data_IF_070308135572
#
_entry.id   IF_070308135572
#
_cell.length_a   1.000
_cell.length_b   1.000
_cell.length_c   1.000
_cell.angle_alpha   90.00
_cell.angle_beta   90.00
_cell.angle_gamma   90.00
#
_symmetry.space_group_name_H-M   'P 1'
#
loop_
_entity.id
_entity.type
_entity.pdbx_description
1 polymer ?
#
# COMPACT_ATOMS: atom_id res chain seq x y z
N UNK A 1 -35.51 2.16 2.84
CA UNK A 1 -34.66 3.58 1.96
C UNK A 1 -33.56 3.63 3.06
N UNK A 2 -33.16 2.59 4.15
CA UNK A 2 -32.36 3.06 4.89
C UNK A 2 -31.29 3.30 4.72
N UNK A 3 -30.48 1.85 3.99
CA UNK A 3 -29.62 1.54 2.93
C UNK A 3 -29.04 2.69 2.01
N UNK A 4 -30.42 3.37 0.93
CA UNK A 4 -29.54 4.15 0.21
C UNK A 4 -29.54 5.34 0.89
N UNK A 5 -30.16 5.70 1.86
CA UNK A 5 -30.07 7.17 2.54
C UNK A 5 -28.83 6.86 3.40
N UNK A 6 -28.07 5.87 4.00
CA UNK A 6 -26.91 5.71 4.20
C UNK A 6 -25.45 5.67 3.58
N UNK A 7 -26.21 5.62 2.40
CA UNK A 7 -24.97 5.84 1.55
C UNK A 7 -25.22 7.52 0.42
N UNK A 8 -26.33 7.87 1.14
CA UNK A 8 -25.68 9.00 0.83
C UNK A 8 -25.81 10.28 1.70
N UNK A 9 -24.53 10.69 1.48
CA UNK A 9 -23.70 11.20 2.72
C UNK A 9 -23.60 12.98 1.70
N UNK A 10 -24.41 13.83 2.47
CA UNK A 10 -24.31 15.41 1.68
C UNK A 10 -24.32 15.14 0.09
N UNK A 11 -25.33 14.33 -0.50
CA UNK A 11 -25.90 14.67 -1.68
C UNK A 11 -25.12 13.30 -2.32
N UNK A 12 -24.53 12.49 -1.68
CA UNK A 12 -23.62 11.85 -2.24
C UNK A 12 -24.02 10.05 -2.10
N UNK A 13 -23.94 9.60 -3.01
CA UNK A 13 -23.93 7.81 -2.70
C UNK A 13 -23.15 7.16 -3.07
N UNK A 14 -22.14 6.55 -1.87
CA UNK A 14 -21.40 5.45 -2.16
C UNK A 14 -21.42 4.80 -3.47
N UNK A 15 -20.29 4.31 -3.74
CA UNK A 15 -20.32 3.66 -5.44
C UNK A 15 -19.33 2.45 -4.73
N UNK A 16 -20.02 1.40 -4.92
CA UNK A 16 -20.07 -0.05 -4.42
C UNK A 16 -18.76 -0.07 -5.54
N UNK A 17 -18.20 -0.02 -6.47
CA UNK A 17 -17.51 -0.50 -7.71
C UNK A 17 -16.01 0.24 -7.07
N UNK A 18 -15.91 1.28 -6.41
CA UNK A 18 -15.07 1.73 -5.56
C UNK A 18 -14.46 1.35 -4.46
N UNK A 19 -15.73 0.65 -4.09
CA UNK A 19 -15.43 0.28 -2.55
C UNK A 19 -15.44 1.20 -1.70
N UNK A 20 -15.95 1.88 -1.72
CA UNK A 20 -16.28 3.52 -0.74
C UNK A 20 -16.66 2.67 0.42
N UNK A 21 -16.42 3.23 1.82
CA UNK A 21 -16.96 3.01 2.88
C UNK A 21 -16.07 4.77 3.63
N UNK A 22 -17.38 5.70 3.99
CA UNK A 22 -16.91 7.16 4.63
C UNK A 22 -16.70 6.98 5.81
N UNK A 23 -15.08 7.43 6.10
CA UNK A 23 -15.02 7.82 7.36
C UNK A 23 -15.86 8.85 7.99
N UNK A 24 -16.54 8.66 9.55
CA UNK A 24 -17.37 9.68 10.01
C UNK A 24 -17.19 10.37 11.24
N UNK A 25 -16.84 9.18 12.05
CA UNK A 25 -15.99 9.23 13.72
C UNK A 25 -15.11 10.02 13.79
N UNK A 26 -15.15 10.93 14.47
CA UNK A 26 -14.40 12.47 14.59
C UNK A 26 -13.56 11.60 15.53
N UNK A 27 -13.75 10.95 16.44
CA UNK A 27 -12.28 10.78 17.28
C UNK A 27 -11.43 9.67 16.70
N UNK A 28 -11.94 9.17 15.61
CA UNK A 28 -10.86 8.58 14.98
C UNK A 28 -10.03 9.30 13.78
N UNK A 29 -10.95 9.86 13.06
CA UNK A 29 -9.92 11.40 12.26
C UNK A 29 -9.26 12.03 13.11
N UNK A 30 -9.75 12.12 14.27
CA UNK A 30 -8.24 13.42 14.95
C UNK A 30 -7.33 12.42 15.17
N UNK A 31 -7.31 11.40 16.11
CA UNK A 31 -6.54 10.15 16.08
C UNK A 31 -5.27 10.15 14.71
N UNK A 32 -6.26 10.05 13.13
CA UNK A 32 -5.24 9.59 12.44
C UNK A 32 -4.85 11.02 12.18
N UNK A 33 -5.18 12.05 12.03
CA UNK A 33 -4.50 13.26 11.98
C UNK A 33 -3.46 13.15 12.56
N UNK A 34 -3.79 13.21 13.74
CA UNK A 34 -2.99 13.17 14.93
C UNK A 34 -1.53 12.57 14.28
N UNK A 35 -1.81 11.29 14.40
CA UNK A 35 -0.32 9.99 14.06
C UNK A 35 0.11 10.90 12.21
N UNK A 36 -0.62 11.30 11.44
CA UNK A 36 0.55 11.93 10.55
C UNK A 36 1.01 13.19 11.00
N UNK A 37 0.52 14.07 12.07
CA UNK A 37 1.08 14.97 12.41
C UNK A 37 1.65 16.15 11.17
N UNK A 38 0.54 16.58 10.33
CA UNK A 38 0.89 17.31 9.17
C UNK A 38 1.40 18.58 9.44
N UNK A 39 2.46 18.91 8.96
CA UNK A 39 3.17 20.56 8.87
C UNK A 39 2.78 21.30 8.08
N UNK A 40 2.73 22.90 7.95
CA UNK A 40 3.30 23.57 6.99
C UNK A 40 4.42 23.26 6.22
N UNK A 41 4.67 23.45 5.20
CA UNK A 41 5.83 23.30 4.23
C UNK A 41 6.01 21.90 4.17
N UNK A 42 5.25 20.70 4.34
CA UNK A 42 5.30 19.45 3.90
C UNK A 42 4.73 18.92 2.67
N UNK A 43 4.75 18.75 1.56
CA UNK A 43 4.30 18.21 0.14
C UNK A 43 3.30 16.96 0.81
N UNK A 44 1.91 17.28 0.65
CA UNK A 44 1.20 15.86 1.20
C UNK A 44 0.40 15.79 0.05
N UNK A 45 0.10 14.07 -0.13
CA UNK A 45 -0.78 13.94 -0.92
C UNK A 45 -1.63 12.99 -0.58
N UNK A 46 -3.15 13.08 -0.54
CA UNK A 46 -3.93 11.84 0.25
C UNK A 46 -4.45 11.26 -1.06
N UNK A 47 -4.77 10.05 -1.30
CA UNK A 47 -5.43 8.92 -2.19
C UNK A 47 -6.98 9.02 -1.65
N UNK A 48 -7.70 9.14 -2.37
CA UNK A 48 -9.25 8.96 -2.11
C UNK A 48 -9.52 9.72 -0.82
N UNK A 49 -9.51 11.12 -1.01
CA UNK A 49 -10.12 11.80 -0.06
C UNK A 49 -11.98 11.87 0.44
N UNK A 50 -12.37 11.12 -0.81
CA UNK A 50 -13.73 11.00 -0.27
C UNK A 50 -14.63 12.55 -0.29
N UNK A 51 -15.36 12.40 0.72
CA UNK A 51 -16.04 13.11 1.45
C UNK A 51 -15.25 14.22 2.05
N UNK A 52 -14.02 13.83 2.49
CA UNK A 52 -13.12 14.89 3.13
C UNK A 52 -12.79 14.70 4.66
N UNK A 53 -13.36 13.65 4.44
CA UNK A 53 -13.19 13.12 6.26
C UNK A 53 -11.64 13.79 6.85
N UNK A 54 -10.89 12.95 6.10
CA UNK A 54 -9.15 13.52 7.18
C UNK A 54 -8.50 14.94 6.20
N UNK A 55 -9.63 14.73 4.83
CA UNK A 55 -9.19 16.25 4.44
C UNK A 55 -9.27 17.65 4.77
N UNK A 56 -10.22 17.85 5.24
CA UNK A 56 -11.07 18.74 6.06
C UNK A 56 -9.93 19.21 7.28
N UNK A 57 -9.32 18.55 8.13
CA UNK A 57 -8.74 18.63 9.26
C UNK A 57 -7.31 18.58 8.82
N UNK A 58 -7.00 18.15 7.74
CA UNK A 58 -5.16 18.30 7.57
C UNK A 58 -5.17 19.49 6.90
N UNK A 59 -6.09 19.83 6.02
CA UNK A 59 -6.16 21.33 5.48
C UNK A 59 -6.25 22.55 6.44
N UNK A 60 -7.31 22.08 7.38
CA UNK A 60 -7.16 23.17 8.71
C UNK A 60 -5.00 23.38 9.10
N UNK A 61 -4.06 22.37 9.13
CA UNK A 61 -3.08 22.16 9.73
C UNK A 61 -2.39 22.92 9.01
N UNK A 62 -2.49 22.60 7.24
CA UNK A 62 -1.76 23.12 6.41
C UNK A 62 -2.39 24.48 5.24
N UNK A 63 -0.98 24.82 4.69
CA UNK A 63 -1.78 25.87 3.69
C UNK A 63 -1.86 25.05 2.37
N UNK A 64 -1.24 23.98 1.62
CA UNK A 64 -1.31 23.51 0.57
C UNK A 64 -1.64 21.63 0.99
N UNK A 65 -2.47 21.29 -0.19
CA UNK A 65 -2.60 19.62 -0.12
C UNK A 65 -3.08 19.20 -1.19
N UNK A 66 -2.40 18.25 -2.29
CA UNK A 66 -2.83 17.61 -2.93
C UNK A 66 -3.44 16.18 -2.79
N UNK A 67 -4.57 15.85 -3.68
CA UNK A 67 -5.69 14.74 -4.06
C UNK A 67 -5.72 14.24 -5.32
N UNK A 68 -5.80 12.99 -4.58
CA UNK A 68 -5.93 11.90 -5.57
C UNK A 68 -7.41 11.53 -5.52
N UNK A 69 -8.27 11.97 -6.92
CA UNK A 69 -9.74 11.49 -6.85
C UNK A 69 -10.70 11.25 -8.11
N UNK A 70 -10.62 9.42 -7.98
CA UNK A 70 -11.26 8.87 -9.31
C UNK A 70 -12.39 9.68 -9.66
N UNK A 71 -13.64 9.57 -8.50
CA UNK A 71 -14.98 9.81 -8.68
C UNK A 71 -14.88 11.38 -8.78
N UNK A 72 -15.46 11.64 -10.63
CA UNK A 72 -15.78 13.01 -10.53
C UNK A 72 -16.46 13.52 -10.26
N UNK A 73 -17.86 13.26 -9.12
CA UNK A 73 -18.98 13.98 -8.37
C UNK A 73 -17.79 14.05 -7.30
N UNK A 74 -16.93 13.38 -6.14
CA UNK A 74 -16.32 13.33 -5.33
C UNK A 74 -14.99 14.70 -5.40
N UNK A 75 -14.45 14.41 -6.46
CA UNK A 75 -13.87 15.61 -6.69
C UNK A 75 -14.40 16.88 -7.54
N UNK A 76 -15.55 16.91 -8.18
CA UNK A 76 -16.36 18.38 -8.09
C UNK A 76 -16.48 19.23 -6.84
N UNK A 77 -17.05 18.08 -5.42
CA UNK A 77 -17.82 18.58 -4.44
C UNK A 77 -16.66 19.60 -3.85
N UNK A 78 -15.15 18.26 -3.60
CA UNK A 78 -14.13 19.17 -3.29
C UNK A 78 -13.45 20.45 -3.80
N UNK A 79 -13.58 20.47 -5.48
CA UNK A 79 -13.68 21.89 -5.82
C UNK A 79 -14.77 22.84 -5.50
N UNK A 80 -15.55 22.70 -4.71
CA UNK A 80 -15.96 23.48 -4.94
C UNK A 80 -16.50 23.61 -2.84
N UNK A 81 -15.88 22.94 -2.52
CA UNK A 81 -16.20 22.82 -0.79
C UNK A 81 -15.39 24.22 -0.23
N UNK A 82 -16.47 24.94 0.33
CA UNK A 82 -15.83 26.73 0.85
C UNK A 82 -14.18 26.53 1.52
N UNK A 83 -14.17 25.74 2.29
CA UNK A 83 -13.33 26.04 2.86
C UNK A 83 -12.05 25.40 2.48
N UNK A 84 -11.88 24.59 1.65
CA UNK A 84 -10.99 24.27 1.19
C UNK A 84 -10.32 24.64 0.08
N UNK A 85 -11.07 25.65 -0.49
CA UNK A 85 -10.69 26.15 -2.02
C UNK A 85 -9.24 27.01 -1.50
N UNK A 86 -8.73 26.56 -2.41
CA UNK A 86 -7.85 27.87 -2.07
C UNK A 86 -6.54 26.59 -1.40
N UNK A 87 -6.90 26.03 -1.48
CA UNK A 87 -5.72 25.09 -0.32
C UNK A 87 -5.58 23.53 -1.18
N UNK A 88 -6.18 23.07 -1.97
CA UNK A 88 -6.69 21.80 -2.68
C UNK A 88 -5.69 22.43 -4.18
N UNK A 89 -4.98 21.21 -4.22
CA UNK A 89 -4.68 20.53 -5.86
C UNK A 89 -5.38 19.39 -6.10
N UNK A 90 -6.78 18.95 -6.95
CA UNK A 90 -7.22 17.95 -6.91
C UNK A 90 -6.52 17.38 -8.13
N UNK A 91 -6.17 16.19 -7.94
CA UNK A 91 -5.85 15.25 -9.23
C UNK A 91 -7.12 14.51 -9.36
N UNK A 92 -7.77 14.90 -10.81
CA UNK A 92 -8.90 13.73 -10.83
C UNK A 92 -8.63 12.30 -11.87
N UNK A 93 -8.01 11.35 -11.25
CA UNK A 93 -7.26 10.49 -11.92
C UNK A 93 -7.21 8.94 -11.03
N UNK A 94 -7.11 7.79 -12.16
CA UNK A 94 -6.67 6.70 -11.03
C UNK A 94 -5.45 6.70 -10.54
N UNK A 95 -5.60 6.88 -9.19
CA UNK A 95 -4.28 6.36 -8.36
C UNK A 95 -3.70 5.26 -8.74
N UNK A 96 -3.96 4.04 -9.20
CA UNK A 96 -3.71 3.05 -9.70
C UNK A 96 -2.64 3.64 -11.06
N UNK A 97 -3.07 4.07 -11.96
CA UNK A 97 -3.09 4.79 -13.11
C UNK A 97 -1.83 5.61 -13.39
N UNK A 98 -1.87 6.43 -12.22
CA UNK A 98 -1.32 7.77 -12.53
C UNK A 98 0.62 7.86 -12.46
N UNK A 99 1.11 8.44 -13.00
CA UNK A 99 2.75 8.73 -13.26
C UNK A 99 2.91 9.33 -12.18
N UNK A 100 2.85 9.07 -10.73
CA UNK A 100 3.56 9.97 -9.54
C UNK A 100 4.88 10.22 -9.79
N UNK A 101 5.65 9.23 -10.40
CA UNK A 101 7.55 10.09 -10.86
C UNK A 101 7.45 10.53 -11.42
N UNK A 102 6.45 11.31 -12.42
CA UNK A 102 6.70 12.11 -13.94
C UNK A 102 5.89 13.67 -12.93
N UNK A 103 5.12 13.69 -12.02
CA UNK A 103 4.57 14.06 -11.08
C UNK A 103 5.57 14.74 -10.16
N UNK A 104 5.63 14.09 -9.88
CA UNK A 104 6.82 14.98 -8.58
C UNK A 104 7.91 15.22 -9.24
N UNK A 105 8.56 14.80 -10.46
CA UNK A 105 9.52 15.37 -10.91
C UNK A 105 9.55 16.51 -11.63
N UNK A 106 7.95 16.97 -12.28
CA UNK A 106 7.48 18.30 -13.05
C UNK A 106 7.61 19.10 -11.21
N UNK A 107 7.49 18.68 -10.57
CA UNK A 107 6.89 19.28 -9.37
C UNK A 107 8.78 20.02 -8.51
N UNK A 108 10.02 19.32 -8.89
CA UNK A 108 11.29 19.84 -8.49
C UNK A 108 11.40 19.30 -7.24
N UNK A 109 10.62 18.02 -7.07
CA UNK A 109 10.64 17.30 -5.50
C UNK A 109 11.50 16.45 -5.26
N UNK A 110 12.37 16.42 -4.60
CA UNK A 110 13.47 15.74 -3.76
C UNK A 110 13.15 14.63 -3.08
N UNK A 111 14.55 13.59 -2.83
CA UNK A 111 14.12 12.18 -2.37
C UNK A 111 13.39 12.84 -1.00
N UNK A 112 12.62 11.77 -0.06
CA UNK A 112 11.91 11.89 0.94
C UNK A 112 11.39 13.39 1.10
N UNK A 113 10.37 13.47 0.10
CA UNK A 113 9.96 14.69 0.59
C UNK A 113 8.34 14.57 0.23
N UNK A 114 7.94 13.41 0.19
CA UNK A 114 6.43 13.49 -0.10
C UNK A 114 5.71 12.16 0.65
N UNK A 115 4.75 12.86 1.12
CA UNK A 115 3.92 12.20 2.57
C UNK A 115 2.62 12.35 1.67
N UNK A 116 2.38 10.50 1.75
CA UNK A 116 1.01 10.42 1.61
C UNK A 116 0.39 9.78 2.61
N UNK A 117 -0.81 9.53 1.95
CA UNK A 117 -2.14 9.58 3.01
C UNK A 117 -3.47 9.44 2.58
N UNK A 118 -3.96 8.24 3.31
CA UNK A 118 -5.30 8.31 2.85
C UNK A 118 -6.36 6.70 3.51
N UNK A 119 -7.70 7.08 3.08
CA UNK A 119 -8.62 5.98 3.67
C UNK A 119 -8.40 5.04 2.57
N UNK A 120 -8.06 4.19 2.19
CA UNK A 120 -7.98 3.42 0.78
C UNK A 120 -9.24 2.22 0.15
N UNK A 121 -9.98 2.47 -0.76
CA UNK A 121 -11.07 1.73 -1.03
C UNK A 121 -10.21 0.35 -1.09
N UNK A 122 -10.80 -0.50 -0.28
CA UNK A 122 -10.12 -1.87 0.33
C UNK A 122 -10.31 -2.78 -1.28
N UNK A 123 -10.70 -2.29 -2.11
CA UNK A 123 -10.80 -3.79 -3.84
C UNK A 123 -9.52 -3.13 -4.53
N UNK A 124 -8.76 -1.77 -4.14
CA UNK A 124 -7.77 -1.30 -4.98
C UNK A 124 -6.50 -1.22 -3.49
N UNK A 125 -6.22 -1.54 -2.31
CA UNK A 125 -5.84 -1.38 -1.63
C UNK A 125 -4.26 -2.09 -1.88
N UNK A 126 -4.27 -3.47 -1.67
CA UNK A 126 -2.51 -3.80 -2.40
C UNK A 126 -2.03 -3.59 -3.52
N UNK A 127 -2.82 -3.38 -4.68
CA UNK A 127 -1.94 -3.04 -6.27
C UNK A 127 -1.51 -1.94 -5.73
N UNK A 128 -2.62 -0.81 -5.31
CA UNK A 128 -2.17 0.75 -4.95
C UNK A 128 -0.74 0.93 -4.44
N UNK A 129 -0.43 -0.22 -3.04
CA UNK A 129 0.54 0.15 -2.20
C UNK A 129 1.88 -0.51 -3.36
N UNK A 130 1.68 -1.54 -4.19
CA UNK A 130 2.47 -2.23 -5.07
C UNK A 130 2.95 -1.34 -6.02
N UNK A 131 2.04 -0.02 -6.51
CA UNK A 131 1.95 1.00 -7.56
C UNK A 131 3.56 2.32 -6.58
N UNK A 132 3.00 2.43 -5.15
CA UNK A 132 3.35 3.53 -4.70
C UNK A 132 4.63 2.89 -4.15
N UNK A 133 5.19 1.77 -3.71
CA UNK A 133 6.48 1.44 -3.44
C UNK A 133 7.48 1.16 -4.70
N UNK A 134 6.94 1.92 -5.85
CA UNK A 134 7.91 1.80 -7.08
C UNK A 134 8.55 3.18 -7.27
N UNK A 135 7.52 3.96 -6.34
CA UNK A 135 8.11 5.40 -5.94
C UNK A 135 8.82 5.76 -4.20
N UNK A 136 9.21 4.59 -3.89
CA UNK A 136 9.75 4.82 -2.49
C UNK A 136 10.42 5.84 -2.14
N UNK A 137 11.62 6.44 -3.09
CA UNK A 137 12.88 6.62 -2.88
C UNK A 137 12.03 8.47 -2.63
N UNK A 138 10.72 8.61 -3.06
CA UNK A 138 10.72 10.08 -3.34
C UNK A 138 9.73 10.23 -2.23
N UNK A 139 9.39 8.82 -1.35
CA UNK A 139 8.04 8.69 -0.40
C UNK A 139 8.92 8.92 1.21
N UNK A 140 8.87 10.54 2.01
CA UNK A 140 9.02 10.13 2.78
C UNK A 140 8.01 8.83 4.35
N UNK A 141 6.86 9.15 3.95
CA UNK A 141 6.12 8.21 5.06
C UNK A 141 5.18 8.14 4.34
N UNK A 142 3.99 6.79 4.44
CA UNK A 142 2.54 6.65 4.03
C UNK A 142 1.99 6.49 5.45
N UNK A 143 0.48 7.11 5.70
CA UNK A 143 -0.27 6.72 6.36
C UNK A 143 -1.87 5.95 5.70
N UNK A 144 -1.76 4.34 5.93
CA UNK A 144 -3.44 4.36 5.24
C UNK A 144 -4.37 3.43 6.03
N UNK A 145 -5.38 3.90 6.28
CA UNK A 145 -6.61 3.05 6.92
C UNK A 145 -6.79 2.04 5.47
N UNK A 146 -6.76 1.20 6.42
CA UNK A 146 -7.27 -1.03 5.37
C UNK A 146 -7.66 -1.26 6.12
N UNK A 147 -8.26 -2.42 5.56
CA UNK A 147 -9.13 -3.30 6.25
C UNK A 147 -7.82 -4.29 7.07
N UNK A 148 -8.02 -4.81 8.31
CA UNK A 148 -7.46 -5.22 9.55
C UNK A 148 -6.57 -6.26 9.13
N UNK A 149 -6.88 -6.74 8.22
CA UNK A 149 -6.22 -8.23 7.26
C UNK A 149 -4.99 -7.66 6.51
N UNK A 150 -5.32 -6.96 6.07
CA UNK A 150 -4.18 -6.06 4.97
C UNK A 150 -3.10 -5.62 5.60
N UNK A 151 -3.31 -5.02 6.91
CA UNK A 151 -2.35 -4.59 7.49
C UNK A 151 -2.04 -6.24 8.72
N UNK A 152 -2.77 -6.56 8.92
CA UNK A 152 -1.89 -7.57 9.42
C UNK A 152 -0.76 -8.47 8.02
N UNK A 153 -1.00 -8.57 6.83
CA UNK A 153 -0.04 -8.83 6.11
C UNK A 153 1.31 -8.09 5.76
N UNK A 154 0.56 -6.39 6.00
CA UNK A 154 2.16 -5.85 5.78
C UNK A 154 2.69 -5.72 7.23
N UNK A 155 2.36 -6.05 8.46
CA UNK A 155 3.41 -6.59 9.78
C UNK A 155 3.61 -7.81 10.01
N UNK A 156 3.47 -8.60 8.52
CA UNK A 156 3.16 -10.11 9.41
C UNK A 156 5.30 -10.48 9.49
N UNK A 157 5.09 -11.43 10.19
CA UNK A 157 6.61 -12.35 10.59
C UNK A 157 6.46 -13.40 9.93
N UNK A 158 7.61 -14.03 9.49
CA UNK A 158 7.65 -15.41 9.12
C UNK A 158 7.43 -16.60 10.17
N UNK A 159 6.99 -17.52 9.56
CA UNK A 159 5.62 -18.44 10.02
C UNK A 159 4.50 -17.95 10.57
N UNK A 160 3.88 -16.92 10.07
CA UNK A 160 2.81 -16.74 10.38
C UNK A 160 1.75 -16.90 8.90
N UNK A 161 0.35 -17.15 8.89
CA UNK A 161 -0.57 -17.09 8.02
C UNK A 161 -0.34 -16.00 7.12
N UNK A 162 -0.14 -14.92 7.49
CA UNK A 162 -0.44 -13.86 7.17
C UNK A 162 0.85 -13.45 6.01
N UNK A 163 1.63 -14.30 6.40
CA UNK A 163 3.31 -13.68 5.35
C UNK A 163 3.10 -14.41 4.24
N UNK A 164 3.54 -12.77 3.23
CA UNK A 164 3.24 -13.37 2.03
C UNK A 164 4.30 -12.57 1.46
N UNK A 165 3.89 -12.37 -0.17
CA UNK A 165 4.66 -11.31 -1.14
C UNK A 165 3.92 -9.76 -0.97
N UNK A 166 3.36 -9.44 -0.51
CA UNK A 166 2.82 -8.22 0.11
C UNK A 166 3.67 -7.85 1.63
N UNK A 167 3.73 -8.47 2.57
CA UNK A 167 4.69 -8.24 3.60
C UNK A 167 5.81 -8.09 3.32
N UNK A 168 6.93 -9.01 2.17
CA UNK A 168 8.35 -9.37 1.74
C UNK A 168 8.64 -7.74 1.09
N UNK A 169 7.73 -7.46 0.00
CA UNK A 169 7.71 -6.53 -0.71
C UNK A 169 7.94 -5.50 -0.29
N UNK A 170 6.45 -4.76 0.74
CA UNK A 170 6.25 -3.78 1.84
C UNK A 170 7.55 -3.93 2.96
N UNK A 171 8.12 -4.81 3.53
CA UNK A 171 9.07 -4.65 4.20
C UNK A 171 10.36 -4.27 3.88
N UNK A 172 10.53 -4.22 2.80
CA UNK A 172 11.85 -4.75 1.95
C UNK A 172 12.08 -2.98 1.79
N UNK A 173 11.22 -2.64 1.08
CA UNK A 173 11.23 -1.11 0.98
C UNK A 173 10.67 -0.18 2.13
N UNK A 174 10.43 -0.44 3.52
CA UNK A 174 9.94 0.40 4.19
C UNK A 174 9.80 -0.67 5.26
N UNK A 175 9.85 0.33 6.35
CA UNK A 175 10.02 0.05 8.23
C UNK A 175 8.06 -0.07 8.02
N UNK A 176 7.33 -1.05 8.66
CA UNK A 176 6.15 -0.73 8.33
C UNK A 176 6.06 -0.73 9.91
N UNK A 177 4.69 0.02 10.55
CA UNK A 177 4.28 0.34 11.91
C UNK A 177 3.11 0.43 12.29
N UNK A 178 2.11 -1.11 12.56
CA UNK A 178 0.50 -0.34 12.84
C UNK A 178 0.54 0.74 13.96
N UNK A 179 -0.48 1.48 13.50
CA UNK A 179 -0.93 2.44 14.27
C UNK A 179 -2.28 2.66 15.15
N UNK A 180 -3.03 2.11 14.65
CA UNK A 180 -4.41 2.33 15.34
C UNK A 180 -5.72 1.07 15.12
N UNK A 181 -6.54 0.65 15.50
CA UNK A 181 -7.72 -0.28 14.94
C UNK A 181 -8.59 0.60 14.72
N UNK A 182 -9.80 0.24 13.66
CA UNK A 182 -11.00 1.19 13.73
C UNK A 182 -11.70 0.28 13.09
N UNK A 183 -12.81 0.42 14.26
CA UNK A 183 -13.97 -0.51 13.91
C UNK A 183 -15.06 0.09 13.00
N UNK A 184 -15.56 -1.04 12.16
CA UNK A 184 -16.72 -0.98 10.96
C UNK A 184 -17.67 0.44 11.18
N UNK A 185 -18.52 0.79 12.99
CA UNK A 185 -18.88 1.83 13.51
C UNK A 185 -18.33 3.03 12.89
N UNK A 186 -16.92 3.10 12.59
CA UNK A 186 -16.60 4.60 12.61
C UNK A 186 -16.66 4.86 10.95
N UNK A 187 -17.37 3.96 10.21
CA UNK A 187 -17.60 4.32 8.67
C UNK A 187 -19.62 4.61 7.88
N UNK A 188 -19.70 4.69 7.57
CA UNK A 188 -21.23 4.56 6.54
C UNK A 188 -20.71 4.50 4.83
N UNK A 189 -21.56 3.51 4.90
CA UNK A 189 -21.81 2.49 4.91
C UNK A 189 -20.80 1.75 5.75
N UNK A 190 -21.20 1.05 6.77
CA UNK A 190 -20.05 0.15 7.67
C UNK A 190 -19.49 -1.06 7.03
N UNK A 191 -18.59 -1.17 6.56
CA UNK A 191 -17.49 -2.27 6.06
C UNK A 191 -18.14 -3.56 7.41
N UNK A 192 -17.73 -4.21 6.43
CA UNK A 192 -18.22 -5.93 7.41
C UNK A 192 -17.00 -6.17 8.51
N UNK A 193 -15.65 -5.68 8.23
CA UNK A 193 -14.52 -6.27 8.98
C UNK A 193 -13.66 -4.67 9.44
N UNK A 194 -13.18 -5.22 10.61
CA UNK A 194 -12.86 -4.21 11.14
C UNK A 194 -11.50 -3.81 9.86
N UNK A 195 -11.32 -2.35 10.72
CA UNK A 195 -9.90 -1.67 9.77
C UNK A 195 -8.56 -1.24 10.38
N UNK A 196 -7.56 -1.08 9.79
CA UNK A 196 -6.70 -0.58 10.71
C UNK A 196 -5.78 0.30 10.31
N UNK A 197 -4.96 1.18 10.83
CA UNK A 197 -4.32 2.68 10.18
C UNK A 197 -3.00 1.99 10.09
N UNK A 198 -1.92 2.10 9.14
CA UNK A 198 -0.90 1.55 9.08
C UNK A 198 0.41 2.78 8.48
N UNK A 199 1.18 2.85 9.30
CA UNK A 199 2.07 3.74 8.63
C UNK A 199 3.45 3.00 7.87
N UNK A 200 3.47 2.97 6.92
CA UNK A 200 4.94 2.74 6.07
C UNK A 200 6.09 3.88 5.93
N UNK A 201 7.05 3.52 6.53
CA UNK A 201 8.50 4.66 6.26
C UNK A 201 9.06 4.12 5.72
N UNK A 202 9.48 4.70 4.22
CA UNK A 202 10.18 3.98 2.81
C UNK A 202 12.36 3.79 3.63
N UNK A 203 12.57 3.20 3.60
CA UNK A 203 14.37 3.15 4.39
C UNK A 203 15.28 4.22 3.38
N UNK A 204 15.55 4.73 3.80
CA UNK A 204 16.83 5.66 2.95
C UNK A 204 17.98 5.05 2.00
N UNK A 205 18.34 3.77 3.24
CA UNK A 205 19.11 2.78 2.45
C UNK A 205 18.44 1.40 2.90
N UNK A 206 18.32 0.32 1.73
CA UNK A 206 18.00 -0.49 2.20
C UNK A 206 18.57 -1.53 2.65
N UNK A 207 17.77 -2.47 3.49
CA UNK A 207 18.71 -3.01 4.79
C UNK A 207 19.85 -4.13 4.00
N UNK A 208 18.55 -4.92 3.06
CA UNK A 208 19.24 -5.75 1.60
C UNK A 208 19.16 -5.28 0.55
N UNK A 209 19.33 -4.65 -0.05
CA UNK A 209 19.42 -4.26 -1.28
C UNK A 209 19.86 -5.43 -2.57
N UNK A 210 18.93 -5.76 -3.01
CA UNK A 210 18.12 -6.78 -4.68
C UNK A 210 19.36 -5.85 -5.27
N UNK A 211 19.80 -6.64 -5.95
CA UNK A 211 20.80 -6.65 -6.89
C UNK A 211 19.74 -5.64 -8.05
N UNK A 212 18.57 -6.80 -8.41
CA UNK A 212 17.68 -6.24 -9.63
C UNK A 212 16.22 -6.97 -8.97
N UNK A 213 15.56 -5.91 -8.47
CA UNK A 213 14.27 -6.02 -7.60
C UNK A 213 13.57 -6.73 -8.60
N UNK A 214 13.51 -6.74 -10.02
CA UNK A 214 12.93 -7.76 -10.59
C UNK A 214 12.81 -9.61 -10.03
N UNK A 215 14.13 -9.90 -10.15
CA UNK A 215 14.05 -11.05 -9.28
C UNK A 215 14.02 -11.12 -7.82
N UNK A 216 13.19 -10.28 -7.46
CA UNK A 216 12.66 -10.26 -5.89
C UNK A 216 11.11 -10.58 -5.79
N UNK A 217 10.97 -10.09 -7.24
CA UNK A 217 8.95 -9.92 -7.44
C UNK A 217 8.99 -11.61 -8.48
N UNK A 218 10.09 -11.85 -8.83
CA UNK A 218 10.18 -13.23 -9.62
C UNK A 218 9.88 -14.57 -8.73
N UNK A 219 10.95 -14.22 -8.18
CA UNK A 219 11.12 -15.28 -6.41
C UNK A 219 9.71 -15.54 -5.59
N UNK A 220 9.47 -14.52 -5.08
CA UNK A 220 8.46 -14.13 -4.24
C UNK A 220 6.73 -14.33 -4.46
N UNK A 221 6.55 -13.84 -5.73
CA UNK A 221 5.41 -14.42 -6.79
C UNK A 221 5.58 -15.62 -7.10
N UNK A 222 6.46 -16.91 -7.42
CA UNK A 222 6.45 -17.72 -7.34
C UNK A 222 6.76 -18.56 -6.21
N UNK A 223 7.11 -18.35 -4.94
CA UNK A 223 7.14 -19.14 -3.78
C UNK A 223 5.51 -19.04 -3.51
N UNK A 224 5.07 -17.76 -3.37
CA UNK A 224 3.36 -17.64 -2.90
C UNK A 224 2.41 -18.08 -3.89
N UNK A 225 2.82 -18.46 -4.75
CA UNK A 225 1.59 -18.79 -5.72
C UNK A 225 1.68 -20.31 -5.19
N UNK A 226 2.70 -21.08 -4.70
CA UNK A 226 2.09 -22.09 -4.21
C UNK A 226 2.51 -22.33 -3.09
N UNK A 227 1.77 -21.70 -2.40
CA UNK A 227 1.98 -21.01 -0.75
C UNK A 227 1.81 -22.93 -0.06
N UNK A 228 1.03 -23.50 -0.06
CA UNK A 228 0.88 -25.51 0.29
C UNK A 228 2.05 -25.93 -0.33
N UNK A 229 2.60 -25.51 -1.60
CA UNK A 229 3.67 -26.45 -1.53
C UNK A 229 4.99 -26.44 -0.70
N UNK A 230 6.09 -27.31 -0.37
CA UNK A 230 7.28 -27.21 -0.37
C UNK A 230 8.07 -26.07 -1.08
N UNK A 231 8.99 -25.27 -0.52
CA UNK A 231 9.74 -24.24 -1.28
C UNK A 231 10.42 -25.13 -2.46
N UNK A 232 11.06 -26.54 -2.48
CA UNK A 232 11.35 -27.50 -3.47
C UNK A 232 11.02 -27.33 -4.71
N UNK A 233 9.43 -27.60 -4.23
CA UNK A 233 8.46 -27.38 -5.23
C UNK A 233 8.13 -26.33 -5.96
N UNK A 234 7.80 -25.37 -4.98
CA UNK A 234 7.07 -24.08 -5.46
C UNK A 234 8.03 -23.61 -6.56
N UNK A 235 9.63 -23.44 -6.17
CA UNK A 235 10.78 -22.86 -6.84
C UNK A 235 11.06 -23.51 -8.01
N UNK A 236 11.03 -24.99 -8.33
CA UNK A 236 11.50 -25.74 -9.21
C UNK A 236 11.79 -25.30 -10.32
N UNK A 237 11.06 -24.19 -11.09
CA UNK A 237 11.07 -23.41 -12.09
C UNK A 237 12.21 -22.44 -12.63
N UNK A 238 12.93 -21.85 -10.86
CA UNK A 238 13.81 -21.00 -10.82
C UNK A 238 15.49 -21.81 -10.31
N UNK A 239 14.68 -22.66 -9.75
CA UNK A 239 16.03 -23.15 -8.78
C UNK A 239 15.89 -24.77 -9.21
N UNK A 240 17.24 -26.07 -9.08
CA UNK A 240 16.91 -26.97 -8.80
C UNK A 240 16.97 -27.16 -6.97
N UNK A 241 17.18 -28.57 -7.11
CA UNK A 241 17.06 -28.86 -5.03
C UNK A 241 18.15 -28.28 -4.56
N UNK A 242 19.28 -29.34 -5.50
CA UNK A 242 20.84 -28.69 -5.45
C UNK A 242 20.87 -27.09 -5.03
N UNK A 243 20.73 -26.31 -5.96
CA UNK A 243 20.82 -25.18 -5.95
C UNK A 243 20.17 -24.32 -4.36
N UNK A 244 19.04 -24.53 -4.28
CA UNK A 244 18.28 -24.18 -3.13
C UNK A 244 19.06 -24.80 -1.67
N UNK A 245 19.49 -26.05 -2.35
CA UNK A 245 19.67 -26.18 -0.64
C UNK A 245 21.63 -26.33 -0.22
N UNK A 246 22.26 -25.59 -1.57
CA UNK A 246 23.71 -24.92 -1.19
C UNK A 246 23.51 -23.31 -1.03
N UNK A 247 22.08 -22.91 -1.04
CA UNK A 247 22.00 -21.47 -0.81
C UNK A 247 21.14 -21.52 0.88
N UNK A 248 20.88 -22.82 1.48
CA UNK A 248 21.12 -23.11 2.91
C UNK A 248 19.05 -22.76 3.12
N UNK A 249 18.73 -22.84 1.89
CA UNK A 249 17.02 -23.15 2.20
C UNK A 249 16.70 -24.69 2.43
N UNK A 250 15.94 -25.03 3.66
CA UNK A 250 15.04 -25.99 3.92
C UNK A 250 14.09 -26.47 2.86
N UNK A 251 14.16 -27.36 2.03
CA UNK A 251 13.49 -27.74 0.78
C UNK A 251 12.31 -28.17 1.33
N UNK A 252 12.08 -28.67 2.59
CA UNK A 252 10.46 -29.18 2.80
C UNK A 252 9.61 -27.78 3.29
N UNK A 253 10.38 -26.36 3.60
CA UNK A 253 9.31 -25.89 4.03
C UNK A 253 9.10 -24.77 2.77
N UNK A 254 7.56 -24.20 3.68
CA UNK A 254 6.64 -23.88 2.47
C UNK A 254 6.80 -22.31 2.65
N UNK A 255 6.62 -21.34 1.84
CA UNK A 255 6.73 -19.98 1.46
C UNK A 255 6.49 -19.40 2.89
N UNK A 256 6.02 -19.82 3.62
CA UNK A 256 5.33 -18.54 4.74
C UNK A 256 6.04 -19.26 5.50
N UNK A 257 7.47 -19.84 5.41
CA UNK A 257 8.00 -20.47 6.79
C UNK A 257 9.03 -19.93 6.43
N UNK A 258 9.81 -19.72 7.72
CA UNK A 258 11.41 -20.00 7.93
C UNK A 258 12.44 -18.48 6.86
N UNK A 259 11.48 -18.33 5.92
CA UNK A 259 12.58 -17.56 4.76
C UNK A 259 12.11 -16.30 5.55
N UNK A 260 13.36 -15.39 5.62
CA UNK A 260 12.91 -13.80 6.22
C UNK A 260 13.50 -13.05 4.66
N UNK A 261 13.04 -11.92 5.02
CA UNK A 261 13.47 -11.04 3.57
C UNK A 261 14.65 -11.00 2.94
N UNK A 262 16.10 -10.91 4.24
CA UNK A 262 17.31 -11.11 3.70
C UNK A 262 17.70 -12.43 2.71
N UNK A 263 16.28 -13.40 3.15
CA UNK A 263 17.13 -14.87 2.31
C UNK A 263 16.17 -14.74 0.99
N UNK A 264 14.94 -14.19 1.10
CA UNK A 264 14.33 -13.98 -0.31
C UNK A 264 15.08 -13.07 -1.04
N UNK A 265 16.09 -11.68 -0.56
CA UNK A 265 16.71 -11.11 -1.56
C UNK A 265 17.92 -11.89 -1.61
N UNK A 266 18.49 -12.91 -1.09
CA UNK A 266 19.92 -13.81 -1.60
C UNK A 266 19.33 -14.67 -2.50
N UNK A 267 18.20 -15.13 -2.44
CA UNK A 267 17.29 -15.92 -3.29
C UNK A 267 17.25 -15.40 -4.97
N UNK A 268 16.98 -13.63 -4.37
CA UNK A 268 16.80 -13.01 -6.04
C UNK A 268 18.10 -13.02 -6.43
N UNK A 269 19.19 -12.18 -5.70
CA UNK A 269 20.48 -11.73 -6.17
C UNK A 269 21.23 -13.45 -6.94
N UNK A 270 21.00 -14.61 -6.39
CA UNK A 270 21.57 -15.81 -6.92
C UNK A 270 20.81 -16.08 -8.79
N UNK A 271 19.23 -15.52 -8.85
CA UNK A 271 19.24 -15.79 -9.73
C UNK A 271 19.43 -14.84 -11.00
N UNK A 272 19.95 -13.22 -10.32
CA UNK A 272 20.27 -12.00 -11.13
C UNK A 272 21.38 -12.97 -11.61
N UNK A 273 22.60 -13.33 -10.58
CA UNK A 273 23.69 -13.78 -11.35
C UNK A 273 23.83 -14.87 -12.03
N UNK A 274 23.23 -15.83 -11.91
CA UNK A 274 22.12 -16.91 -12.54
C UNK A 274 21.24 -17.48 -13.50
N UNK A 275 20.71 -16.13 -14.28
CA UNK A 275 19.58 -16.40 -14.68
C UNK A 275 18.94 -17.56 -15.60
N UNK A 276 17.93 -18.37 -15.06
CA UNK A 276 17.32 -19.22 -15.60
C UNK A 276 17.64 -19.06 -17.79
N UNK A 277 17.56 -20.34 -18.21
CA UNK A 277 18.31 -20.21 -19.35
C UNK A 277 16.50 -19.79 -20.42
N UNK A 278 15.51 -20.03 -19.32
CA UNK A 278 14.84 -19.97 -20.41
C UNK A 278 13.48 -19.12 -19.39
N UNK A 279 13.75 -17.73 -19.83
CA UNK A 279 13.00 -16.79 -18.25
C UNK A 279 11.66 -17.18 -19.18
N UNK A 280 10.59 -17.81 -18.14
CA UNK A 280 9.34 -17.10 -18.57
C UNK A 280 8.72 -16.05 -18.33
N UNK A 281 8.64 -14.65 -18.86
CA UNK A 281 8.09 -13.94 -18.24
C UNK A 281 6.66 -13.68 -18.23
N UNK A 282 6.33 -14.17 -16.52
CA UNK A 282 4.68 -14.58 -16.54
C UNK A 282 4.41 -13.09 -15.64
N UNK A 283 3.30 -12.44 -16.23
CA UNK A 283 2.60 -11.48 -15.27
C UNK A 283 2.95 -11.64 -14.00
N UNK A 284 3.13 -10.60 -13.20
CA UNK A 284 3.45 -10.73 -11.45
C UNK A 284 1.82 -9.70 -11.49
N UNK A 285 1.69 -10.92 -10.21
CA UNK A 285 0.32 -10.88 -10.11
C UNK A 285 0.31 -10.56 -8.32
N UNK A 286 -0.61 -9.61 -8.05
CA UNK A 286 -1.37 -9.70 -6.46
C UNK A 286 -1.70 -10.57 -5.69
N UNK A 287 -0.64 -11.93 -5.85
CA UNK A 287 -1.83 -12.93 -5.22
C UNK A 287 -2.02 -12.87 -3.80
N UNK A 288 -1.22 -12.02 -2.98
CA UNK A 288 -1.63 -11.85 -1.72
C UNK A 288 -2.61 -11.13 -1.31
N UNK A 289 -3.79 -10.48 -1.97
CA UNK A 289 -4.72 -9.56 -1.98
C UNK A 289 -5.59 -10.11 -1.10
#
# INVERSE_FOLDING_TARGET
>A
MSSTNSXKHLGHTARKRFGQNFLHDMNIIHSIVSAINPKNGQFLLEIGPGLGALTEPVAELVDKLTVVEIDRDLAERLRHHPXLNXKLTIIEQDALRFNFRDYFNQLNLDEDSVRVFGNLPYNISTPLIFHLLTFHDLIQDMHFMLQKEVVKRLCAAPNSKAYGRLTIMAQYYCQVIPVLEVPPTAFKPAPKVDSAVVRLVPYNQLPYPAKDVYWLNRVTTQAFNQRRKTLRNALSTLFSAEQLDALGVDLTARAXENLTIADYVRLANWLHDNPPAIDTTEELVDEDC
#
